data_IF_491067706112
#
_entry.id   IF_491067706112
#
_cell.length_a   1.000
_cell.length_b   1.000
_cell.length_c   1.000
_cell.angle_alpha   90.00
_cell.angle_beta   90.00
_cell.angle_gamma   90.00
#
_symmetry.space_group_name_H-M   'P 1'
#
loop_
_entity.id
_entity.type
_entity.pdbx_description
1 polymer ?
#
# COMPACT_ATOMS: atom_id res chain seq x y z
N UNK A 1 8.27 49.99 -89.51
CA UNK A 1 8.10 50.45 -88.23
C UNK A 1 7.18 49.88 -87.37
N UNK A 2 7.16 48.54 -86.35
CA UNK A 2 6.64 47.94 -85.78
C UNK A 2 6.29 48.47 -84.51
N UNK A 3 5.35 48.37 -83.94
CA UNK A 3 4.33 48.42 -82.58
C UNK A 3 4.93 48.16 -81.31
N UNK A 4 5.03 48.23 -80.04
CA UNK A 4 5.83 47.37 -78.60
C UNK A 4 5.33 46.50 -78.38
N UNK A 5 5.67 45.66 -77.40
CA UNK A 5 5.17 44.33 -76.78
C UNK A 5 5.23 45.06 -75.56
N UNK A 6 3.94 44.31 -74.42
CA UNK A 6 4.10 44.70 -73.14
C UNK A 6 5.05 43.66 -72.16
N UNK A 7 5.06 44.86 -71.05
CA UNK A 7 5.77 44.30 -70.21
C UNK A 7 4.83 43.39 -69.34
N UNK A 8 5.43 42.50 -68.67
CA UNK A 8 5.45 41.12 -67.34
C UNK A 8 5.50 41.93 -66.26
N UNK A 9 4.09 42.17 -65.79
CA UNK A 9 3.62 42.94 -64.36
C UNK A 9 2.53 41.89 -64.13
N UNK A 10 2.48 40.83 -62.82
CA UNK A 10 1.45 40.32 -62.72
C UNK A 10 1.45 39.06 -61.57
N UNK A 11 2.76 38.67 -61.92
CA UNK A 11 3.04 36.99 -60.78
C UNK A 11 3.62 37.68 -59.34
N UNK A 12 3.88 38.27 -58.92
CA UNK A 12 5.16 38.69 -58.07
C UNK A 12 3.99 39.26 -56.86
N UNK A 13 2.67 39.87 -57.42
CA UNK A 13 2.10 40.48 -56.42
C UNK A 13 0.98 40.09 -55.18
N UNK A 14 1.09 38.45 -56.19
CA UNK A 14 -0.23 37.83 -55.97
C UNK A 14 0.31 36.83 -54.31
N UNK A 15 1.30 36.69 -54.40
CA UNK A 15 2.38 35.41 -53.75
C UNK A 15 2.79 36.00 -52.59
N UNK A 16 3.05 37.43 -52.19
CA UNK A 16 3.09 37.72 -51.02
C UNK A 16 1.88 38.26 -50.08
N UNK A 17 1.18 38.58 -50.97
CA UNK A 17 0.13 38.51 -49.96
C UNK A 17 -0.85 37.28 -49.44
N UNK A 18 -0.56 36.23 -50.27
CA UNK A 18 -0.91 34.90 -49.84
C UNK A 18 0.04 34.77 -48.22
N UNK A 19 1.11 34.59 -48.54
CA UNK A 19 2.35 34.69 -47.46
C UNK A 19 1.89 35.28 -46.24
N UNK A 20 1.99 36.29 -46.19
CA UNK A 20 1.39 37.24 -44.91
C UNK A 20 -0.04 36.79 -44.48
N UNK A 21 -0.96 36.94 -45.04
CA UNK A 21 -2.23 36.07 -45.23
C UNK A 21 -1.83 34.81 -43.93
N UNK A 22 -1.06 34.01 -43.91
CA UNK A 22 -0.45 32.73 -43.58
C UNK A 22 -0.03 32.77 -42.67
N UNK A 23 1.43 33.62 -42.93
CA UNK A 23 1.41 33.91 -41.20
C UNK A 23 0.63 34.61 -40.15
N UNK A 24 0.21 35.84 -40.58
CA UNK A 24 -1.27 36.15 -39.60
C UNK A 24 -2.24 34.67 -39.25
N UNK A 25 -2.62 34.08 -39.80
CA UNK A 25 -3.44 33.18 -39.73
C UNK A 25 -2.84 32.44 -38.86
N UNK A 26 -1.88 31.56 -38.96
CA UNK A 26 -0.87 30.73 -38.23
C UNK A 26 -0.31 31.48 -36.73
N UNK A 27 -0.17 32.88 -36.65
CA UNK A 27 0.17 33.57 -35.74
C UNK A 27 -1.13 33.61 -34.62
N UNK A 28 -2.28 33.91 -35.24
CA UNK A 28 -3.59 34.36 -34.40
C UNK A 28 -4.39 32.73 -33.87
N UNK A 29 -3.84 31.75 -34.69
CA UNK A 29 -4.00 30.40 -34.39
C UNK A 29 -2.75 29.68 -33.06
N UNK A 30 -1.64 30.52 -33.25
CA UNK A 30 -0.97 30.22 -31.91
C UNK A 30 -1.02 30.71 -30.80
N UNK A 31 -1.40 31.85 -30.87
CA UNK A 31 -1.80 32.50 -29.96
C UNK A 31 -3.22 31.81 -28.93
N UNK A 32 -4.61 31.84 -29.90
CA UNK A 32 -5.75 31.19 -29.43
C UNK A 32 -5.36 29.73 -28.57
N UNK A 33 -4.40 28.98 -29.12
CA UNK A 33 -3.78 28.13 -28.36
C UNK A 33 -3.03 27.86 -27.39
N UNK A 34 -2.91 29.59 -26.95
CA UNK A 34 -1.67 29.63 -26.02
C UNK A 34 -2.57 29.59 -24.61
N UNK A 35 -3.32 30.68 -25.27
CA UNK A 35 -5.06 31.11 -24.26
C UNK A 35 -5.43 29.92 -23.74
N UNK A 36 -6.21 28.88 -24.45
CA UNK A 36 -6.49 27.31 -23.98
C UNK A 36 -5.76 26.84 -23.39
N UNK A 37 -4.09 27.04 -23.17
CA UNK A 37 -3.21 26.30 -22.92
C UNK A 37 -2.56 26.78 -21.38
N UNK A 38 -3.37 28.01 -21.00
CA UNK A 38 -2.79 28.53 -19.76
C UNK A 38 -4.08 28.90 -19.04
N UNK A 39 -4.97 27.31 -18.62
CA UNK A 39 -5.80 27.55 -17.45
C UNK A 39 -5.26 27.62 -16.17
N UNK A 40 -5.27 28.16 -15.76
CA UNK A 40 -4.41 28.46 -14.59
C UNK A 40 -4.86 27.07 -13.64
N UNK A 41 -3.50 25.72 -13.06
CA UNK A 41 -3.64 24.72 -12.58
C UNK A 41 -4.81 25.00 -11.29
N UNK A 42 -5.68 23.98 -11.70
CA UNK A 42 -6.51 23.86 -10.36
C UNK A 42 -6.04 24.04 -8.83
N UNK A 43 -6.86 25.24 -7.88
CA UNK A 43 -6.83 25.34 -6.51
C UNK A 43 -5.81 24.13 -6.42
N UNK A 44 -4.95 24.43 -5.71
CA UNK A 44 -4.67 23.51 -5.08
C UNK A 44 -5.38 23.43 -4.03
N UNK A 45 -5.75 21.71 -3.93
CA UNK A 45 -6.80 21.77 -2.59
C UNK A 45 -6.21 21.89 -1.35
N UNK A 46 -6.26 22.63 -0.30
CA UNK A 46 -5.85 22.84 1.24
C UNK A 46 -5.64 21.82 1.39
N UNK A 47 -3.89 21.61 1.86
CA UNK A 47 -3.61 20.68 1.99
C UNK A 47 -3.77 20.42 3.71
N UNK A 48 -5.12 19.37 4.02
CA UNK A 48 -5.65 18.94 4.75
C UNK A 48 -4.62 18.36 5.53
N UNK A 49 -4.87 18.60 6.95
CA UNK A 49 -4.06 17.54 7.91
C UNK A 49 -4.13 16.22 7.50
N UNK A 50 -3.09 15.06 7.28
CA UNK A 50 -3.75 13.84 7.21
C UNK A 50 -4.18 13.14 7.89
N UNK A 51 -5.36 12.89 7.46
CA UNK A 51 -6.09 12.31 8.68
C UNK A 51 -6.60 10.88 7.91
N UNK A 52 -6.40 10.37 7.14
CA UNK A 52 -6.89 9.21 6.15
C UNK A 52 -6.41 8.23 6.06
N UNK A 53 -6.11 7.20 7.50
CA UNK A 53 -4.76 6.03 6.86
C UNK A 53 -5.48 4.83 6.28
N UNK A 54 -4.29 4.17 5.29
CA UNK A 54 -4.88 2.82 4.77
C UNK A 54 -3.95 1.64 5.34
N UNK A 55 -3.84 1.15 6.85
CA UNK A 55 -3.67 0.22 6.95
C UNK A 55 -3.46 -1.28 6.09
N UNK A 56 -2.16 -0.93 4.79
CA UNK A 56 -2.22 -2.23 3.98
C UNK A 56 -1.53 -3.53 4.69
N UNK A 57 -1.29 -4.39 3.85
CA UNK A 57 -0.59 -5.53 4.52
C UNK A 57 -0.82 -7.06 3.90
N UNK A 58 -0.70 -8.13 4.82
CA UNK A 58 -1.30 -9.55 4.98
C UNK A 58 -1.70 -9.86 6.04
N UNK A 59 -1.81 -11.25 6.44
CA UNK A 59 -2.40 -11.60 7.48
C UNK A 59 -2.14 -11.14 8.70
N UNK A 60 -0.95 -10.24 9.09
CA UNK A 60 -0.68 -9.46 10.45
C UNK A 60 -1.36 -8.61 10.18
N UNK A 61 -1.50 -7.81 9.21
CA UNK A 61 -2.89 -6.41 9.48
C UNK A 61 -3.93 -7.10 9.62
N UNK A 62 -4.41 -8.14 8.79
CA UNK A 62 -6.09 -8.42 8.69
C UNK A 62 -6.31 -8.63 10.32
N UNK A 63 -5.61 -9.44 10.57
CA UNK A 63 -6.00 -10.58 11.63
C UNK A 63 -6.57 -11.75 11.70
N UNK A 64 -7.15 -12.55 12.77
CA UNK A 64 -8.20 -13.88 12.32
C UNK A 64 -9.27 -12.88 13.25
N UNK A 65 -10.14 -13.37 12.68
CA UNK A 65 -11.61 -13.59 13.97
C UNK A 65 -11.08 -14.21 15.29
N UNK A 66 -11.80 -12.91 16.40
CA UNK A 66 -11.30 -12.92 17.45
C UNK A 66 -10.37 -12.10 17.79
N UNK A 67 -9.54 -11.63 16.76
CA UNK A 67 -8.18 -11.01 17.19
C UNK A 67 -8.44 -9.69 17.57
N UNK A 68 -7.75 -8.62 18.29
CA UNK A 68 -7.75 -7.20 18.25
C UNK A 68 -7.33 -6.77 17.38
N UNK A 69 -5.98 -7.20 16.60
CA UNK A 69 -5.31 -6.07 15.49
C UNK A 69 -4.36 -5.02 15.78
N UNK A 70 -2.95 -4.94 15.50
CA UNK A 70 -2.73 -3.83 15.81
C UNK A 70 -3.31 -2.68 15.55
N UNK A 71 -4.48 -2.74 14.55
CA UNK A 71 -5.14 -1.43 14.12
C UNK A 71 -5.95 -1.03 15.40
N UNK A 72 -6.35 -1.64 15.89
CA UNK A 72 -7.10 -1.33 17.03
C UNK A 72 -6.18 -0.30 18.01
N UNK A 73 -5.32 -0.83 18.30
CA UNK A 73 -4.19 -0.23 19.24
C UNK A 73 -3.45 1.28 18.43
N UNK A 74 -3.34 1.21 17.18
CA UNK A 74 -2.90 2.11 16.51
C UNK A 74 -4.36 3.33 16.68
N UNK A 75 -5.23 2.79 16.31
CA UNK A 75 -6.51 3.91 16.17
C UNK A 75 -6.89 4.23 17.43
N UNK A 76 -7.33 3.17 18.76
CA UNK A 76 -7.18 4.54 20.00
C UNK A 76 -6.26 5.32 20.54
N UNK A 77 -4.72 5.12 19.85
CA UNK A 77 -3.84 5.82 20.50
C UNK A 77 -4.28 7.35 19.29
N UNK A 78 -4.45 6.97 18.53
CA UNK A 78 -4.35 8.39 17.21
C UNK A 78 -6.07 8.89 17.78
N UNK A 79 -6.74 8.84 17.55
CA UNK A 79 -8.13 8.94 17.94
C UNK A 79 -8.25 10.13 18.63
N UNK A 80 -8.15 10.17 19.73
CA UNK A 80 -7.47 11.02 20.73
C UNK A 80 -7.43 12.52 19.80
N UNK A 81 -5.65 12.10 19.53
CA UNK A 81 -5.51 13.38 18.43
C UNK A 81 -5.22 14.07 17.03
N UNK A 82 -5.72 13.21 16.61
CA UNK A 82 -6.00 13.30 14.83
C UNK A 82 -7.53 13.86 14.74
N UNK A 83 -7.71 15.09 14.30
CA UNK A 83 -8.94 15.43 14.65
C UNK A 83 -9.77 14.82 12.87
N UNK A 84 -10.85 14.16 13.18
CA UNK A 84 -11.60 13.02 12.18
C UNK A 84 -10.76 12.84 11.48
N UNK A 85 -10.04 11.50 12.21
CA UNK A 85 -9.32 10.05 11.91
C UNK A 85 -10.21 9.27 11.29
N UNK A 86 -9.46 8.87 9.86
CA UNK A 86 -10.55 7.65 9.32
C UNK A 86 -9.79 6.78 8.47
N UNK A 87 -9.50 5.44 9.01
CA UNK A 87 -8.90 4.08 8.71
C UNK A 87 -10.12 3.86 7.29
N UNK A 88 -9.26 3.71 6.02
CA UNK A 88 -9.42 3.35 4.99
C UNK A 88 -9.28 2.13 4.07
N UNK A 89 -9.98 1.51 2.96
CA UNK A 89 -9.66 0.52 2.95
C UNK A 89 -10.87 -0.48 2.03
N UNK A 90 -10.66 -0.81 1.15
CA UNK A 90 -11.59 -1.76 0.54
C UNK A 90 -12.41 -2.72 1.36
N UNK A 91 -11.75 -3.47 2.83
CA UNK A 91 -12.15 -4.61 3.86
C UNK A 91 -12.31 -3.83 4.81
N UNK A 92 -13.42 -4.54 5.79
CA UNK A 92 -13.44 -4.13 7.37
C UNK A 92 -13.36 -5.26 8.02
N UNK A 93 -13.40 -6.73 7.60
CA UNK A 93 -13.17 -8.06 8.23
C UNK A 93 -12.29 -8.45 8.21
N UNK A 94 -12.41 -9.12 9.92
CA UNK A 94 -11.13 -9.95 10.26
C UNK A 94 -11.29 -11.51 9.02
N UNK A 95 -9.79 -12.62 9.00
CA UNK A 95 -10.31 -12.98 8.05
C UNK A 95 -10.97 -14.46 8.66
N UNK A 96 -12.18 -14.62 8.32
CA UNK A 96 -13.10 -16.12 8.34
C UNK A 96 -12.21 -16.95 8.01
N UNK A 97 -13.10 -18.45 8.69
CA UNK A 97 -12.44 -19.95 8.24
C UNK A 97 -12.26 -19.69 6.72
N UNK A 98 -13.32 -19.55 5.76
CA UNK A 98 -13.22 -19.77 4.05
C UNK A 98 -11.42 -19.24 3.59
N UNK A 99 -11.18 -18.06 4.61
CA UNK A 99 -9.82 -17.41 3.82
C UNK A 99 -8.82 -18.00 4.20
N UNK A 100 -8.68 -18.08 6.09
CA UNK A 100 -8.01 -19.12 6.63
C UNK A 100 -7.33 -20.36 6.52
N UNK A 101 -8.15 -21.08 5.50
CA UNK A 101 -8.42 -22.37 4.53
C UNK A 101 -8.33 -22.07 3.00
N UNK A 102 -7.63 -22.23 2.44
CA UNK A 102 -7.22 -23.69 1.53
C UNK A 102 -5.22 -23.54 1.87
N UNK A 103 -4.72 -24.47 1.96
CA UNK A 103 -3.11 -24.76 1.48
C UNK A 103 -3.37 -26.29 1.20
N UNK A 104 -3.02 -26.49 -0.61
CA UNK A 104 -2.79 -27.43 -0.79
C UNK A 104 -1.30 -27.54 -0.78
N UNK A 105 -0.62 -28.56 0.26
CA UNK A 105 0.66 -28.52 0.44
C UNK A 105 1.34 -29.45 -0.81
N UNK A 106 0.93 -29.09 -1.83
CA UNK A 106 1.29 -30.60 -2.72
C UNK A 106 0.98 -29.49 -4.40
N UNK A 107 2.36 -29.90 -4.84
CA UNK A 107 2.37 -28.84 -6.85
C UNK A 107 1.94 -29.27 -7.71
N UNK A 108 0.88 -30.09 -7.89
CA UNK A 108 -0.23 -29.98 -8.56
C UNK A 108 -1.72 -28.85 -8.60
N UNK A 109 -2.30 -28.60 -7.56
CA UNK A 109 -3.55 -28.04 -7.32
C UNK A 109 -2.96 -26.00 -7.42
N UNK A 110 -1.72 -25.82 -7.15
CA UNK A 110 -1.43 -24.58 -7.70
C UNK A 110 -1.73 -23.95 -8.51
N UNK A 111 -2.18 -24.64 -9.60
CA UNK A 111 -2.32 -24.33 -10.98
C UNK A 111 -3.82 -23.51 -11.35
N UNK A 112 -4.67 -24.09 -10.14
CA UNK A 112 -5.83 -23.86 -10.47
C UNK A 112 -6.69 -23.11 -9.00
N UNK A 113 -6.01 -22.13 -8.19
CA UNK A 113 -6.78 -21.52 -7.31
C UNK A 113 -7.77 -20.35 -8.25
N UNK A 114 -8.77 -20.85 -9.20
CA UNK A 114 -9.56 -19.95 -9.15
C UNK A 114 -10.98 -20.66 -8.09
N UNK A 115 -11.81 -19.39 -7.97
CA UNK A 115 -12.48 -19.08 -6.50
C UNK A 115 -13.72 -20.60 -7.27
N UNK A 116 -13.45 -21.14 -7.06
CA UNK A 116 -14.35 -22.86 -6.57
C UNK A 116 -14.41 -22.66 -5.42
N UNK A 117 -15.42 -22.90 -4.66
CA UNK A 117 -15.77 -23.37 -2.95
C UNK A 117 -15.05 -24.50 -2.92
N UNK A 118 -14.33 -24.87 -2.00
CA UNK A 118 -14.03 -26.21 -1.34
C UNK A 118 -14.98 -26.70 -1.13
N UNK A 119 -15.02 -28.37 -1.30
CA UNK A 119 -15.78 -29.66 -0.96
C UNK A 119 -16.01 -29.27 0.04
N UNK A 120 -17.28 -29.63 0.83
CA UNK A 120 -18.20 -29.84 1.39
C UNK A 120 -17.23 -30.91 2.58
N UNK A 121 -16.82 -32.30 1.95
CA UNK A 121 -16.25 -33.37 2.99
C UNK A 121 -15.41 -32.40 3.46
N UNK A 122 -14.19 -31.72 2.76
CA UNK A 122 -12.59 -30.82 3.19
C UNK A 122 -13.44 -29.63 4.00
N UNK A 123 -14.25 -29.09 3.84
CA UNK A 123 -14.57 -28.25 4.87
C UNK A 123 -15.35 -28.74 6.21
N UNK A 124 -15.59 -30.05 6.31
CA UNK A 124 -15.72 -30.94 7.66
C UNK A 124 -14.83 -31.56 8.14
N UNK A 125 -13.92 -31.59 7.05
CA UNK A 125 -11.90 -31.90 7.99
C UNK A 125 -11.52 -30.82 8.47
N UNK A 126 -11.60 -29.85 7.60
CA UNK A 126 -11.47 -28.43 8.38
C UNK A 126 -11.89 -27.68 9.12
N UNK A 127 -13.29 -28.38 10.07
CA UNK A 127 -13.46 -27.84 10.58
C UNK A 127 -13.08 -28.73 11.84
N UNK A 128 -12.50 -29.16 12.28
CA UNK A 128 -11.42 -29.73 13.36
C UNK A 128 -9.84 -29.42 13.06
N UNK A 129 -9.96 -28.62 12.36
CA UNK A 129 -8.16 -27.77 12.61
C UNK A 129 -7.97 -27.12 13.34
N UNK A 130 -7.15 -26.95 14.08
CA UNK A 130 -6.46 -26.03 15.05
C UNK A 130 -7.10 -24.17 15.34
N UNK A 131 -8.22 -23.86 15.18
CA UNK A 131 -8.23 -22.59 15.35
C UNK A 131 -7.06 -21.41 15.36
N UNK A 132 -6.94 -20.44 14.75
CA UNK A 132 -5.92 -19.72 15.35
C UNK A 132 -6.09 -18.16 15.78
N UNK A 133 -7.14 -18.18 15.70
CA UNK A 133 -8.08 -17.06 16.42
C UNK A 133 -8.51 -17.49 18.17
N UNK A 134 -7.96 -15.92 19.04
CA UNK A 134 -8.22 -16.44 20.13
C UNK A 134 -9.15 -17.02 20.84
N UNK A 135 -10.75 -16.48 20.76
CA UNK A 135 -11.86 -16.54 21.55
C UNK A 135 -13.34 -15.88 20.41
N UNK A 136 -13.38 -16.40 19.31
CA UNK A 136 -14.27 -15.46 18.16
C UNK A 136 -15.07 -17.26 17.73
N UNK A 137 -16.51 -17.09 17.65
CA UNK A 137 -17.23 -17.41 16.87
C UNK A 137 -16.89 -18.07 15.23
N UNK A 138 -16.24 -19.00 14.52
CA UNK A 138 -15.30 -18.97 13.62
C UNK A 138 -16.23 -19.35 12.36
N UNK A 139 -17.33 -19.18 12.91
CA UNK A 139 -18.50 -19.08 11.83
C UNK A 139 -19.04 -17.12 11.68
N UNK A 140 -18.72 -16.46 12.69
CA UNK A 140 -18.99 -15.11 12.27
C UNK A 140 -17.49 -14.06 12.38
N UNK A 141 -17.05 -13.76 11.15
CA UNK A 141 -15.74 -13.18 11.13
C UNK A 141 -15.87 -11.94 11.93
N UNK A 142 -15.62 -11.69 13.39
CA UNK A 142 -15.70 -10.46 13.95
C UNK A 142 -14.46 -10.32 14.95
N UNK A 143 -14.27 -8.88 14.61
CA UNK A 143 -12.93 -8.36 16.07
C UNK A 143 -13.18 -8.59 17.45
N UNK A 144 -12.46 -9.01 18.34
CA UNK A 144 -13.00 -8.95 19.66
C UNK A 144 -13.22 -7.36 20.37
N UNK A 145 -12.78 -6.65 19.95
CA UNK A 145 -13.49 -5.11 19.98
C UNK A 145 -13.40 -4.53 18.82
N UNK A 146 -15.01 -4.65 18.64
CA UNK A 146 -15.47 -3.86 17.40
C UNK A 146 -15.82 -2.50 17.01
N UNK A 147 -15.11 -1.54 18.65
CA UNK A 147 -15.51 -0.06 18.43
C UNK A 147 -14.63 0.46 18.16
N UNK A 148 -13.72 0.28 16.90
CA UNK A 148 -12.83 1.03 16.41
C UNK A 148 -12.88 1.36 14.86
N UNK A 149 -12.61 2.05 13.83
CA UNK A 149 -12.47 1.92 12.45
C UNK A 149 -11.91 1.31 11.95
N UNK A 150 -12.36 -0.02 11.74
CA UNK A 150 -11.66 -1.20 10.90
C UNK A 150 -11.18 -1.74 9.75
N UNK A 151 -11.40 -0.30 8.54
CA UNK A 151 -11.40 -0.79 7.24
C UNK A 151 -9.94 -0.48 7.04
N UNK A 152 -9.09 -1.31 6.41
CA UNK A 152 -7.90 -2.04 5.52
C UNK A 152 -8.00 -2.25 4.15
N UNK A 153 -6.79 -2.62 3.98
CA UNK A 153 -6.21 -3.00 2.80
C UNK A 153 -5.24 -4.34 2.39
N UNK A 154 -5.50 -5.49 3.93
CA UNK A 154 -4.99 -6.36 3.98
C UNK A 154 -5.70 -7.70 3.71
N UNK A 155 -5.47 -8.92 2.99
CA UNK A 155 -5.66 -10.07 3.34
C UNK A 155 -4.58 -11.23 3.46
N UNK A 156 -5.39 -12.04 4.08
CA UNK A 156 -4.78 -13.45 4.15
C UNK A 156 -3.47 -13.81 3.50
N UNK A 157 -2.49 -14.27 3.49
CA UNK A 157 -1.23 -14.95 2.25
C UNK A 157 -1.35 -14.05 1.08
N UNK A 158 -1.78 -12.75 0.92
CA UNK A 158 -2.04 -11.43 0.17
C UNK A 158 0.12 -11.82 0.28
N UNK A 159 0.78 -11.87 -1.22
CA UNK A 159 1.44 -11.63 -1.51
C UNK A 159 1.96 -9.80 -1.84
N UNK A 160 3.03 -9.40 -2.12
CA UNK A 160 3.45 -8.11 -2.66
C UNK A 160 2.67 -8.01 -3.99
N UNK A 161 3.09 -9.31 -5.33
CA UNK A 161 2.36 -9.63 -6.43
C UNK A 161 0.95 -9.09 -6.70
N UNK A 162 -0.01 -9.78 -6.17
CA UNK A 162 -1.33 -9.48 -5.92
C UNK A 162 -1.59 -8.37 -5.22
N UNK A 163 -1.21 -7.68 -4.32
CA UNK A 163 -1.66 -6.41 -3.47
C UNK A 163 -0.77 -5.30 -4.57
N UNK A 164 0.01 -5.31 -5.77
CA UNK A 164 0.37 -4.43 -6.87
C UNK A 164 -1.00 -4.37 -8.04
N UNK A 165 -1.51 -5.75 -8.23
CA UNK A 165 -2.45 -5.62 -9.08
C UNK A 165 -3.61 -4.90 -8.54
N UNK A 166 -3.75 -4.44 -7.51
CA UNK A 166 -5.06 -3.49 -7.16
C UNK A 166 -4.92 -2.51 -6.71
N UNK A 167 -3.49 -2.18 -5.75
CA UNK A 167 -3.65 -0.86 -5.02
C UNK A 167 -3.53 0.35 -5.63
N UNK A 168 -3.18 0.83 -7.06
CA UNK A 168 -3.72 1.85 -7.80
C UNK A 168 -5.08 2.48 -7.63
N UNK A 169 -6.11 1.49 -8.01
CA UNK A 169 -7.59 1.53 -8.00
C UNK A 169 -8.16 1.64 -6.62
N UNK A 170 -7.18 1.20 -5.58
CA UNK A 170 -7.55 0.91 -4.28
C UNK A 170 -7.25 2.14 -3.45
N UNK A 171 -6.21 2.91 -3.99
CA UNK A 171 -5.99 3.83 -3.48
C UNK A 171 -6.59 5.24 -4.06
N UNK A 172 -6.28 5.22 -5.71
CA UNK A 172 -7.74 6.35 -6.40
C UNK A 172 -9.36 6.40 -5.49
N UNK A 173 -9.81 5.23 -5.36
CA UNK A 173 -11.06 5.23 -4.54
C UNK A 173 -11.33 5.48 -2.90
N UNK A 174 -10.64 5.24 -2.03
CA UNK A 174 -10.52 5.10 -1.23
C UNK A 174 -9.51 6.49 -0.23
N UNK A 175 -8.70 7.16 -1.25
CA UNK A 175 -8.25 8.21 -1.41
C UNK A 175 -7.95 8.57 0.12
N UNK A 176 -6.09 7.42 0.51
CA UNK A 176 -5.79 7.97 1.59
C UNK A 176 -4.53 8.68 1.76
N UNK A 177 -4.56 9.62 2.82
CA UNK A 177 -3.25 10.08 3.15
C UNK A 177 -2.36 9.83 3.19
N UNK A 178 -2.11 8.74 3.98
CA UNK A 178 -1.15 8.07 4.21
C UNK A 178 -1.36 6.27 4.21
N UNK A 179 -0.14 5.93 3.47
CA UNK A 179 -0.35 4.63 3.36
C UNK A 179 0.41 3.59 4.11
N UNK A 180 0.10 3.14 5.20
CA UNK A 180 0.94 1.87 6.25
C UNK A 180 1.26 0.70 5.63
N UNK A 181 2.25 0.51 5.13
CA UNK A 181 2.21 -0.85 4.40
C UNK A 181 3.07 -1.97 5.59
N UNK A 182 2.82 -2.99 5.43
CA UNK A 182 3.57 -4.03 5.82
C UNK A 182 3.11 -5.57 5.38
N UNK A 183 4.04 -5.66 4.36
CA UNK A 183 3.92 -6.84 3.54
C UNK A 183 4.76 -7.81 3.33
N UNK A 184 4.65 -8.64 2.56
CA UNK A 184 6.65 -9.39 1.90
C UNK A 184 6.23 -10.86 2.16
N UNK A 185 6.21 -11.42 3.82
CA UNK A 185 6.52 -12.61 3.91
C UNK A 185 6.27 -13.46 3.04
N UNK A 186 4.52 -13.37 2.72
CA UNK A 186 3.97 -14.82 2.21
C UNK A 186 5.07 -14.89 0.79
N UNK A 187 5.62 -13.76 0.16
CA UNK A 187 6.74 -13.48 -0.94
C UNK A 187 7.72 -14.24 -0.36
N UNK A 188 8.39 -14.36 0.33
CA UNK A 188 9.30 -15.10 1.00
C UNK A 188 9.24 -16.94 1.46
N UNK A 189 8.03 -17.12 1.96
CA UNK A 189 7.82 -18.60 1.73
C UNK A 189 7.97 -19.23 0.57
N UNK A 190 8.03 -18.89 -0.83
CA UNK A 190 9.01 -19.57 -2.02
C UNK A 190 9.74 -18.96 -2.61
N UNK A 191 10.42 -19.46 -3.26
CA UNK A 191 11.82 -19.62 -4.19
C UNK A 191 11.36 -18.12 -4.79
N UNK A 192 11.88 -16.82 -4.30
CA UNK A 192 12.30 -15.68 -5.07
C UNK A 192 13.17 -15.44 -4.91
N UNK A 193 13.79 -14.32 -5.90
CA UNK A 193 14.92 -13.39 -5.74
C UNK A 193 15.04 -11.99 -5.45
N UNK A 194 16.13 -11.62 -5.08
CA UNK A 194 16.05 -10.38 -4.29
C UNK A 194 16.06 -9.28 -5.34
N UNK A 195 16.71 -9.11 -6.81
CA UNK A 195 15.98 -8.30 -7.76
C UNK A 195 14.56 -8.18 -8.18
N UNK A 196 14.05 -9.58 -8.23
CA UNK A 196 12.29 -9.53 -8.14
C UNK A 196 11.51 -9.27 -7.25
N UNK A 197 11.79 -9.01 -5.65
CA UNK A 197 11.25 -8.60 -4.31
C UNK A 197 11.50 -7.11 -4.91
N UNK A 198 12.67 -6.73 -5.19
CA UNK A 198 12.79 -4.98 -5.53
C UNK A 198 12.02 -4.48 -6.45
N UNK A 199 12.18 -5.34 -7.60
CA UNK A 199 11.20 -4.62 -8.70
C UNK A 199 9.50 -4.55 -8.34
N UNK A 200 9.05 -5.76 -7.42
CA UNK A 200 7.92 -6.13 -7.05
C UNK A 200 7.40 -4.69 -6.26
N UNK A 201 8.36 -4.46 -5.39
CA UNK A 201 8.37 -3.59 -4.43
C UNK A 201 8.28 -1.98 -4.62
N UNK A 202 8.67 -1.82 -5.77
CA UNK A 202 8.97 -0.89 -6.24
C UNK A 202 7.78 -0.15 -7.44
N UNK A 203 7.53 -1.40 -7.95
CA UNK A 203 6.02 -1.64 -8.49
C UNK A 203 4.98 -1.18 -7.60
N UNK A 204 5.10 -2.49 -6.87
CA UNK A 204 4.00 -1.42 -5.57
C UNK A 204 3.93 0.41 -5.17
N UNK A 205 4.53 0.44 -4.96
CA UNK A 205 4.96 2.01 -4.36
C UNK A 205 4.75 2.87 -5.65
N UNK A 206 5.17 2.55 -6.83
CA UNK A 206 4.69 3.49 -8.47
C UNK A 206 3.56 3.33 -8.56
N UNK A 207 2.76 2.25 -8.10
CA UNK A 207 1.00 1.60 -8.59
C UNK A 207 0.16 2.53 -7.81
N UNK A 208 0.92 2.90 -5.86
CA UNK A 208 0.03 3.61 -5.41
C UNK A 208 0.26 5.21 -5.30
N UNK A 209 1.07 5.70 -6.06
CA UNK A 209 1.23 7.13 -6.53
C UNK A 209 0.51 7.56 -7.63
N UNK A 210 0.89 6.49 -8.53
CA UNK A 210 -0.13 6.35 -9.26
C UNK A 210 -2.12 6.82 -9.31
N UNK A 211 -2.46 5.84 -8.32
CA UNK A 211 -3.49 6.33 -7.20
C UNK A 211 -3.70 7.32 -6.61
N UNK A 212 -3.01 8.13 -6.06
CA UNK A 212 -3.23 9.53 -5.50
C UNK A 212 -0.97 9.90 -5.33
N UNK A 213 -0.74 10.89 -5.58
CA UNK A 213 0.74 11.44 -6.25
C UNK A 213 0.96 11.68 -5.31
N UNK A 214 0.55 12.50 -4.28
CA UNK A 214 1.00 12.93 -2.88
C UNK A 214 0.57 12.05 -1.99
N UNK A 215 0.70 10.95 -1.90
CA UNK A 215 0.08 9.98 -0.85
C UNK A 215 1.64 9.76 -0.06
N UNK A 216 1.73 9.96 0.97
CA UNK A 216 2.67 9.57 2.03
C UNK A 216 2.68 8.33 2.70
N UNK A 217 3.95 7.60 2.50
CA UNK A 217 3.94 5.46 2.75
C UNK A 217 5.00 5.74 3.95
N UNK A 218 4.31 4.84 4.63
CA UNK A 218 5.59 3.82 6.05
C UNK A 218 5.47 2.50 5.44
N UNK A 219 6.51 1.94 4.84
CA UNK A 219 7.03 0.96 4.52
C UNK A 219 7.84 -0.34 5.41
N UNK A 220 7.21 -0.95 6.33
CA UNK A 220 7.08 -1.24 7.16
C UNK A 220 8.32 -2.60 7.11
N UNK A 221 9.51 -2.98 7.40
CA UNK A 221 10.42 -4.39 7.58
C UNK A 221 9.25 -5.42 7.80
N UNK A 222 9.89 -6.40 7.42
CA UNK A 222 9.19 -8.18 7.66
C UNK A 222 9.61 -8.38 8.79
N UNK A 223 8.82 -8.50 9.84
CA UNK A 223 8.74 -9.39 10.58
C UNK A 223 9.86 -10.89 10.56
N UNK A 224 10.55 -11.30 11.21
CA UNK A 224 11.02 -12.52 11.60
C UNK A 224 9.85 -13.46 11.85
N UNK A 225 10.10 -14.38 11.88
CA UNK A 225 8.98 -15.73 12.07
C UNK A 225 9.38 -17.13 12.48
N UNK A 226 8.81 -17.58 13.14
CA UNK A 226 9.70 -18.73 13.83
C UNK A 226 10.47 -19.83 12.84
N UNK A 227 10.13 -19.89 11.19
CA UNK A 227 11.02 -20.55 10.42
C UNK A 227 12.13 -19.64 10.33
N UNK A 228 12.61 -18.37 10.81
CA UNK A 228 13.42 -17.84 10.40
C UNK A 228 14.49 -18.38 11.53
N UNK A 229 14.31 -19.22 12.64
CA UNK A 229 15.07 -19.83 13.84
C UNK A 229 15.36 -20.79 13.17
N UNK A 230 14.76 -21.91 12.36
CA UNK A 230 14.72 -23.12 11.84
C UNK A 230 15.28 -23.24 10.47
N UNK A 231 15.17 -22.01 9.46
CA UNK A 231 16.10 -22.18 8.11
C UNK A 231 16.59 -20.84 8.08
N UNK A 232 18.11 -21.14 7.91
CA UNK A 232 18.85 -19.89 7.55
C UNK A 232 18.73 -19.53 6.23
N UNK A 233 18.44 -20.13 5.32
CA UNK A 233 17.79 -19.40 3.87
C UNK A 233 17.06 -18.30 4.31
N UNK A 234 15.62 -18.70 4.64
CA UNK A 234 14.61 -18.21 5.09
C UNK A 234 15.21 -17.04 5.90
N UNK A 235 15.60 -17.36 7.08
CA UNK A 235 16.69 -15.98 7.91
C UNK A 235 17.47 -15.03 6.76
N UNK A 236 17.73 -15.18 6.08
CA UNK A 236 18.85 -14.45 5.26
C UNK A 236 17.94 -13.69 3.93
N UNK A 237 16.39 -14.38 3.47
CA UNK A 237 15.65 -13.79 2.81
C UNK A 237 15.16 -12.98 3.62
N UNK A 238 14.82 -12.73 4.58
CA UNK A 238 13.82 -11.82 5.33
C UNK A 238 15.30 -10.50 5.47
N UNK A 239 16.07 -10.61 6.05
CA UNK A 239 17.43 -10.06 6.32
C UNK A 239 17.45 -9.10 4.89
N UNK A 240 17.79 -9.55 3.77
CA UNK A 240 17.95 -9.02 2.44
C UNK A 240 16.30 -8.16 1.66
N UNK A 241 15.39 -8.74 2.06
CA UNK A 241 14.42 -8.07 1.91
C UNK A 241 14.14 -6.55 2.83
N UNK A 242 14.40 -6.34 4.01
CA UNK A 242 14.07 -6.05 4.80
C UNK A 242 15.25 -4.58 4.28
N UNK A 243 16.45 -5.14 3.94
CA UNK A 243 17.58 -4.17 3.08
C UNK A 243 16.75 -3.51 2.37
N UNK A 244 16.18 -4.09 0.98
CA UNK A 244 15.28 -4.03 0.22
C UNK A 244 14.81 -2.42 0.27
N UNK A 245 14.27 -2.84 1.42
CA UNK A 245 12.90 -1.99 1.77
C UNK A 245 13.46 -0.76 2.01
N UNK A 246 14.39 -0.48 2.86
CA UNK A 246 15.15 0.53 3.68
C UNK A 246 15.56 1.08 2.02
N UNK A 247 16.36 0.83 1.20
CA UNK A 247 16.74 1.15 -0.23
C UNK A 247 15.60 1.40 -1.16
N UNK A 248 14.60 0.81 -0.89
CA UNK A 248 13.63 1.43 -1.87
C UNK A 248 12.99 2.47 -1.30
N UNK A 249 12.31 2.45 0.15
CA UNK A 249 12.05 3.72 0.59
C UNK A 249 12.82 4.96 0.44
N UNK A 250 14.20 5.15 0.12
CA UNK A 250 15.19 5.80 0.38
C UNK A 250 15.20 6.12 -1.30
N UNK A 251 15.42 5.68 -1.70
CA UNK A 251 15.23 6.23 -3.44
C UNK A 251 14.12 6.85 -3.78
N UNK A 252 13.12 5.94 -3.23
CA UNK A 252 11.69 6.24 -3.80
C UNK A 252 10.95 7.34 -3.39
N UNK A 253 11.48 8.46 -2.09
CA UNK A 253 11.13 8.98 -1.25
C UNK A 253 11.30 10.84 -2.13
N UNK A 254 10.27 11.28 -2.23
CA UNK A 254 10.09 12.41 -2.60
C UNK A 254 10.02 13.98 -2.08
N UNK A 255 9.39 15.05 -2.13
CA UNK A 255 9.15 15.97 -1.14
C UNK A 255 7.32 15.80 -1.74
N UNK A 256 6.99 15.44 -3.00
CA UNK A 256 5.30 15.87 -3.07
C UNK A 256 4.85 14.26 -2.39
N UNK A 257 5.38 12.94 -2.30
CA UNK A 257 4.76 12.24 -1.70
C UNK A 257 6.18 11.06 -0.64
N UNK A 258 6.42 11.39 0.75
CA UNK A 258 7.51 11.24 1.77
C UNK A 258 7.26 9.70 1.51
N UNK A 259 8.53 8.53 1.34
CA UNK A 259 8.61 7.11 1.70
C UNK A 259 9.74 7.03 3.23
N UNK A 260 8.90 6.46 4.32
CA UNK A 260 10.23 6.54 4.76
C UNK A 260 10.10 4.59 5.58
N UNK A 261 11.33 3.80 6.00
CA UNK A 261 11.08 2.59 6.28
C UNK A 261 11.02 2.47 7.46
N UNK A 262 10.45 1.56 8.22
CA UNK A 262 10.26 1.16 9.85
C UNK A 262 10.57 -0.03 9.49
N UNK A 263 12.15 -0.33 10.60
CA UNK A 263 12.31 -1.17 11.79
C UNK A 263 11.45 -1.71 12.79
N UNK A 264 10.51 -2.49 12.83
CA UNK A 264 9.52 -2.70 13.86
C UNK A 264 10.53 -3.40 14.95
N UNK A 265 11.24 -4.78 14.26
CA UNK A 265 11.81 -5.55 14.74
C UNK A 265 13.23 -5.33 15.59
N UNK A 266 13.97 -4.06 15.65
CA UNK A 266 14.62 -3.57 15.93
C UNK A 266 14.56 -2.68 17.20
N UNK A 267 13.37 -2.24 16.79
CA UNK A 267 12.95 -0.63 17.96
C UNK A 267 11.99 -1.49 18.84
N UNK A 268 11.18 -2.38 18.65
CA UNK A 268 10.32 -2.81 19.71
C UNK A 268 11.12 -3.91 20.05
N UNK A 269 12.24 -4.62 19.92
CA UNK A 269 12.85 -5.54 20.39
C UNK A 269 11.91 -6.96 20.09
N UNK A 270 11.80 -7.24 19.14
CA UNK A 270 11.25 -8.45 18.30
C UNK A 270 11.03 -9.66 18.78
N UNK A 271 10.51 -10.50 19.63
CA UNK A 271 10.52 -11.51 20.17
C UNK A 271 9.58 -12.53 19.32
N UNK A 272 10.16 -13.73 18.42
CA UNK A 272 8.82 -14.08 18.29
C UNK A 272 8.29 -14.84 18.78
N UNK A 273 8.67 -15.71 19.33
CA UNK A 273 8.32 -17.03 20.38
C UNK A 273 7.21 -16.08 21.86
N UNK A 274 7.79 -14.44 22.38
CA UNK A 274 7.31 -13.88 22.88
C UNK A 274 6.04 -13.31 22.41
N UNK A 275 6.10 -12.66 20.80
CA UNK A 275 5.04 -11.58 20.23
C UNK A 275 3.92 -12.27 19.26
N UNK A 276 4.69 -13.59 19.40
CA UNK A 276 3.13 -14.16 18.43
C UNK A 276 2.37 -15.28 19.14
N UNK A 277 1.42 -15.72 18.57
CA UNK A 277 0.73 -16.49 19.03
C UNK A 277 1.06 -18.18 18.36
N UNK A 278 1.62 -18.56 16.84
CA UNK A 278 1.72 -19.22 16.31
C UNK A 278 3.09 -19.56 15.92
N UNK A 279 4.28 -18.24 16.09
CA UNK A 279 5.21 -18.45 15.41
C UNK A 279 5.29 -17.58 14.39
N UNK A 280 4.05 -16.91 14.11
CA UNK A 280 3.70 -16.21 13.05
C UNK A 280 3.22 -14.94 13.33
N UNK A 281 2.04 -15.37 13.89
CA UNK A 281 0.96 -14.08 13.61
C UNK A 281 0.99 -13.57 15.16
N UNK A 282 0.57 -12.00 15.28
CA UNK A 282 1.03 -11.39 16.22
C UNK A 282 0.32 -11.80 17.34
N UNK A 283 0.41 -11.92 18.70
CA UNK A 283 -0.10 -11.53 20.03
C UNK A 283 -0.24 -10.27 20.09
N UNK A 284 -1.21 -10.23 21.47
CA UNK A 284 -1.98 -9.07 21.64
C UNK A 284 -0.49 -7.90 22.18
N UNK A 285 0.85 -8.45 23.00
CA UNK A 285 1.73 -7.94 23.06
C UNK A 285 2.80 -7.45 21.53
N UNK A 286 2.50 -8.39 20.72
CA UNK A 286 2.80 -7.92 19.46
C UNK A 286 2.36 -7.02 18.39
N UNK A 287 1.10 -7.43 18.95
CA UNK A 287 0.30 -6.32 18.30
C UNK A 287 0.53 -4.80 18.68
N UNK A 288 0.29 -4.36 20.10
CA UNK A 288 0.84 -3.22 20.94
C UNK A 288 2.51 -2.94 20.22
N UNK A 289 3.09 -4.33 20.03
CA UNK A 289 5.04 -3.03 19.45
C UNK A 289 4.47 -2.87 17.84
N UNK A 290 3.82 -3.33 17.10
CA UNK A 290 3.51 -2.64 15.87
C UNK A 290 2.90 -1.68 15.86
N UNK A 291 1.60 -1.54 16.53
CA UNK A 291 0.98 -0.29 16.66
C UNK A 291 1.73 1.09 16.87
N UNK A 292 2.66 0.76 18.14
CA UNK A 292 3.50 1.46 18.68
C UNK A 292 4.47 1.90 17.38
N UNK A 293 5.57 1.03 17.06
CA UNK A 293 6.21 1.18 15.94
C UNK A 293 5.68 2.59 14.98
N UNK A 294 4.53 2.03 14.27
CA UNK A 294 3.38 2.65 13.54
C UNK A 294 2.99 4.16 13.71
N UNK A 295 2.81 4.15 15.28
CA UNK A 295 2.76 5.46 15.35
C UNK A 295 4.31 6.58 15.50
N UNK A 296 4.82 6.00 16.19
CA UNK A 296 6.24 6.86 16.29
C UNK A 296 6.70 6.96 14.84
N UNK A 297 6.75 6.44 14.12
CA UNK A 297 7.04 6.79 12.10
C UNK A 297 5.84 8.05 12.07
N UNK A 298 4.56 7.61 11.96
CA UNK A 298 3.46 8.76 11.55
C UNK A 298 3.41 9.72 12.65
N UNK A 299 3.77 9.84 13.70
CA UNK A 299 4.59 11.46 14.67
C UNK A 299 6.03 11.80 14.16
N UNK A 300 6.80 11.14 13.95
CA UNK A 300 8.26 11.58 13.35
C UNK A 300 8.04 11.98 12.04
N UNK A 301 7.60 11.37 10.99
CA UNK A 301 7.78 11.69 9.77
C UNK A 301 6.59 12.63 9.33
N UNK A 302 5.39 12.71 9.66
CA UNK A 302 4.22 13.20 9.17
C UNK A 302 3.82 14.16 10.27
N UNK A 303 4.15 14.07 11.35
CA UNK A 303 3.51 15.01 12.41
C UNK A 303 2.22 14.31 12.47
N UNK A 304 1.54 13.19 12.79
CA UNK A 304 0.50 12.32 12.81
C UNK A 304 0.35 12.11 14.20
N UNK A 305 -0.51 12.76 14.83
CA UNK A 305 -0.67 12.14 16.72
C UNK A 305 0.91 12.13 17.31
N UNK A 306 0.58 12.09 18.26
CA UNK A 306 2.10 12.04 19.85
C UNK A 306 2.66 10.48 18.95
N UNK A 307 4.07 10.40 19.34
CA UNK A 307 4.64 9.50 20.01
C UNK A 307 4.11 8.50 20.69
N UNK A 308 4.17 6.75 20.26
CA UNK A 308 3.55 5.89 21.69
C UNK A 308 4.37 5.99 23.07
N UNK A 309 3.25 6.11 24.26
CA UNK A 309 4.02 6.32 25.09
C UNK A 309 4.51 5.05 25.76
N UNK A 310 5.59 5.12 26.55
CA UNK A 310 6.62 4.17 26.81
C UNK A 310 6.75 4.52 28.16
N UNK A 311 7.32 3.61 29.15
CA UNK A 311 7.17 1.69 28.79
C UNK A 311 5.77 1.43 28.03
N UNK A 312 5.89 0.24 26.63
CA UNK A 312 4.86 -0.46 26.62
C UNK A 312 4.45 -1.21 27.66
N UNK A 313 2.77 -1.33 27.99
CA UNK A 313 2.25 -2.39 28.74
C UNK A 313 2.90 -3.67 28.72
N UNK A 314 3.38 -4.67 29.71
CA UNK A 314 4.01 -6.06 29.74
C UNK A 314 2.66 -7.02 29.96
N UNK A 315 1.55 -6.74 29.92
CA UNK A 315 0.01 -7.23 30.21
C UNK A 315 -0.65 -6.61 29.73
N UNK A 316 -1.57 -7.14 28.61
CA UNK A 316 -2.79 -6.69 28.06
C UNK A 316 -3.97 -7.27 28.42
#
# INVERSE_FOLDING_TARGET
>A
MAPPRPRRGGVLALAGVLALALTAAGAVHWTASREESESAPPPEAPVTDPRRIMPAGDSMTQGANGDRTWRLHLWHHLEPHVEGLEFVGPYSDPAGRDMIIPVPTTGEEAEHASAEPLDPEVLEELRDAPWPGLDGDPDTPEYRDPDFDSHHNALWGRTLQDASATIQEEVRVHQPDVLCVMIGVNDLLWPVGKEEMESRLRSYVERARAGNPTLRIVLAEVLPIALADTDPGFALRVYAYNEIVREVAQDMSTDASPVVSLDIAGREKWDVAADTYDGTHPNARGELKIAAAFADALSAAYGIGPAYPRPLPEEL
#
